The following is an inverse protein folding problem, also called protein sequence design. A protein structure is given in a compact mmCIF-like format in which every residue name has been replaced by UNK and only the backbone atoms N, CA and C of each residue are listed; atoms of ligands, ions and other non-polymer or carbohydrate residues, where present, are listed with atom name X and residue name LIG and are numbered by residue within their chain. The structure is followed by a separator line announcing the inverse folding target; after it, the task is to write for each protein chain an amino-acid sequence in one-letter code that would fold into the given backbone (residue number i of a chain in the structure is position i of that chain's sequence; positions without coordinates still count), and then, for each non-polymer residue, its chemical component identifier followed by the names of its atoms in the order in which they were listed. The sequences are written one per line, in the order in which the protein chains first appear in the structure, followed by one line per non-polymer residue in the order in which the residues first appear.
data_IF_961888708681
#
_entry.id   IF_961888708681
#
_cell.length_a   1.000
_cell.length_b   1.000
_cell.length_c   1.000
_cell.angle_alpha   90.00
_cell.angle_beta   90.00
_cell.angle_gamma   90.00
#
_symmetry.space_group_name_H-M   'P 1'
#
loop_
_entity.id
_entity.type
_entity.pdbx_description
1 polymer ?
#
# COMPACT_ATOMS: atom_id res chain seq x y z
N UNK A 1 -17.16 -17.28 -10.90
CA UNK A 1 -16.09 -16.47 -9.70
C UNK A 1 -15.51 -15.08 -10.17
N UNK A 2 -15.92 -14.64 -11.17
CA UNK A 2 -15.31 -14.09 -11.59
C UNK A 2 -16.07 -12.26 -11.40
N UNK A 3 -17.32 -12.87 -10.29
CA UNK A 3 -17.86 -11.62 -9.82
C UNK A 3 -17.27 -10.83 -8.45
N UNK A 4 -16.43 -11.65 -8.04
CA UNK A 4 -15.58 -11.30 -6.50
C UNK A 4 -14.69 -10.29 -7.01
N UNK A 5 -14.40 -10.39 -8.18
CA UNK A 5 -12.82 -9.43 -8.16
C UNK A 5 -13.49 -7.77 -8.86
N UNK A 6 -14.61 -7.81 -9.34
CA UNK A 6 -15.48 -6.68 -9.76
C UNK A 6 -15.99 -5.93 -8.90
N UNK A 7 -16.20 -6.39 -7.71
CA UNK A 7 -17.05 -5.76 -6.37
C UNK A 7 -15.75 -4.75 -5.52
N UNK A 8 -14.19 -5.73 -5.61
CA UNK A 8 -13.51 -5.58 -5.06
C UNK A 8 -12.95 -4.37 -5.52
N UNK A 9 -12.73 -4.04 -6.54
CA UNK A 9 -12.35 -3.50 -7.73
C UNK A 9 -12.69 -1.95 -7.32
N UNK A 10 -14.44 -1.76 -7.66
CA UNK A 10 -15.59 -1.00 -7.15
C UNK A 10 -15.28 -0.20 -5.84
N UNK A 11 -14.89 -1.45 -4.90
CA UNK A 11 -14.30 -0.98 -3.38
C UNK A 11 -13.82 -0.41 -3.33
N UNK A 12 -12.34 -0.78 -3.85
CA UNK A 12 -10.86 -0.12 -4.21
C UNK A 12 -11.33 1.09 -4.77
N UNK A 13 -11.73 1.54 -5.92
CA UNK A 13 -12.20 2.72 -6.34
C UNK A 13 -12.79 3.52 -5.73
N UNK A 14 -13.75 3.80 -5.07
CA UNK A 14 -14.86 4.09 -3.98
C UNK A 14 -13.82 4.04 -2.61
N UNK A 15 -12.66 3.85 -2.39
CA UNK A 15 -11.70 3.88 -1.38
C UNK A 15 -10.77 4.92 -1.53
N UNK A 16 -9.80 4.71 -2.53
CA UNK A 16 -8.73 5.43 -3.46
C UNK A 16 -9.29 6.65 -3.97
N UNK A 17 -10.54 6.90 -4.56
CA UNK A 17 -10.64 7.84 -5.58
C UNK A 17 -10.06 7.29 -7.11
N UNK A 18 -9.89 6.11 -7.69
CA UNK A 18 -9.24 5.86 -8.56
C UNK A 18 -10.03 5.07 -9.12
N UNK A 19 -9.96 4.63 -10.65
CA UNK A 19 -10.65 3.83 -10.81
C UNK A 19 -10.02 2.13 -10.63
N UNK A 20 -10.63 0.98 -10.28
CA UNK A 20 -9.61 0.24 -10.02
C UNK A 20 -9.07 -0.74 -11.39
N UNK A 21 -7.67 -0.93 -11.16
CA UNK A 21 -7.07 -1.43 -12.37
C UNK A 21 -6.17 -2.78 -11.21
N UNK A 22 -5.85 -3.86 -12.30
CA UNK A 22 -4.74 -4.89 -11.99
C UNK A 22 -3.42 -4.42 -12.11
N UNK A 23 -3.31 -3.26 -12.93
CA UNK A 23 -1.73 -3.02 -13.19
C UNK A 23 -0.87 -2.25 -11.97
N UNK A 24 0.21 -3.04 -11.61
CA UNK A 24 0.43 -2.74 -10.85
C UNK A 24 1.93 -2.88 -10.79
N UNK A 25 2.70 -1.37 -10.00
CA UNK A 25 4.12 -1.43 -10.20
C UNK A 25 5.24 -2.65 -9.40
N UNK A 26 5.85 -3.21 -10.32
CA UNK A 26 6.48 -4.42 -9.69
C UNK A 26 7.63 -3.75 -8.11
N UNK A 27 7.22 -4.37 -7.13
CA UNK A 27 7.68 -3.88 -5.85
C UNK A 27 9.03 -3.72 -5.84
N UNK A 28 10.46 -4.44 -6.60
CA UNK A 28 11.56 -3.77 -6.82
C UNK A 28 11.72 -2.97 -7.92
N UNK A 29 10.91 -1.95 -7.89
CA UNK A 29 10.91 -0.67 -8.60
C UNK A 29 10.42 0.27 -7.69
N UNK A 30 10.42 0.16 -6.68
CA UNK A 30 10.11 0.84 -5.58
C UNK A 30 11.09 1.48 -4.29
N UNK A 31 11.15 2.34 -3.76
CA UNK A 31 12.65 2.52 -2.99
C UNK A 31 12.13 4.04 -1.92
N UNK A 32 13.01 3.71 -0.40
CA UNK A 32 12.51 5.16 0.05
C UNK A 32 13.88 6.18 -0.38
N UNK A 33 14.30 5.55 -1.40
CA UNK A 33 15.34 6.74 -1.53
C UNK A 33 15.09 8.17 -2.76
N UNK A 34 15.29 8.56 -2.90
CA UNK A 34 14.96 9.70 -4.11
C UNK A 34 15.38 9.06 -5.54
N UNK A 35 16.54 8.38 -5.38
CA UNK A 35 16.75 7.60 -6.54
C UNK A 35 16.69 6.09 -6.53
N UNK A 36 16.60 5.78 -7.67
CA UNK A 36 16.47 4.11 -8.01
C UNK A 36 17.52 3.71 -8.39
N UNK A 37 18.24 2.89 -8.19
CA UNK A 37 19.83 2.61 -8.79
C UNK A 37 19.68 1.85 -9.85
N UNK A 38 20.45 2.34 -11.00
CA UNK A 38 20.70 1.70 -12.26
C UNK A 38 19.63 2.04 -13.54
N UNK A 39 19.06 2.95 -12.26
CA UNK A 39 17.69 4.11 -14.21
C UNK A 39 17.55 5.48 -13.20
N UNK A 40 16.97 6.43 -14.37
CA UNK A 40 17.11 7.80 -14.61
C UNK A 40 15.52 7.94 -14.38
N UNK A 41 15.32 8.87 -13.63
CA UNK A 41 13.75 9.60 -14.01
C UNK A 41 13.92 10.31 -15.14
N UNK A 42 13.17 10.06 -16.02
CA UNK A 42 12.80 10.80 -17.20
C UNK A 42 11.72 11.97 -16.95
N UNK A 43 10.26 11.70 -16.12
CA UNK A 43 9.40 12.26 -16.27
C UNK A 43 8.98 11.80 -14.45
N UNK A 44 8.43 12.86 -13.83
CA UNK A 44 7.41 13.18 -12.20
C UNK A 44 5.98 13.19 -12.84
N UNK A 45 5.74 12.33 -12.23
CA UNK A 45 4.09 11.81 -12.48
C UNK A 45 3.32 12.45 -11.42
N UNK A 46 3.85 12.84 -10.13
CA UNK A 46 3.01 13.32 -8.66
C UNK A 46 3.08 12.30 -7.71
N UNK A 47 2.59 12.79 -6.24
CA UNK A 47 2.31 12.07 -5.34
C UNK A 47 1.51 10.55 -5.75
N UNK A 48 1.63 9.88 -5.31
CA UNK A 48 0.63 8.75 -5.22
C UNK A 48 0.42 7.76 -3.38
N UNK A 49 -0.65 7.26 -3.33
CA UNK A 49 -0.50 7.10 -1.58
C UNK A 49 -1.35 5.27 -2.29
N UNK A 50 -1.51 5.08 -1.06
CA UNK A 50 -2.37 3.72 -0.45
C UNK A 50 -2.97 4.03 0.43
N UNK A 51 -4.54 3.88 0.89
CA UNK A 51 -4.98 4.22 2.39
C UNK A 51 -5.53 2.70 2.88
N UNK A 52 -5.69 2.21 4.03
CA UNK A 52 -6.58 1.43 4.66
C UNK A 52 -6.89 1.81 6.11
N UNK A 53 -7.75 1.71 5.93
CA UNK A 53 -8.57 1.53 7.47
C UNK A 53 -8.67 0.24 8.33
N UNK A 54 -8.75 0.29 9.42
CA UNK A 54 -8.72 -0.94 9.88
C UNK A 54 -9.48 -0.27 11.61
N UNK A 55 -10.78 -1.02 11.30
CA UNK A 55 -11.41 -0.92 12.76
C UNK A 55 -11.15 -1.36 14.01
N UNK A 56 -11.53 -1.25 15.26
CA UNK A 56 -11.51 -1.72 16.47
C UNK A 56 -11.96 -3.30 15.89
N UNK A 57 -13.22 -3.68 15.62
CA UNK A 57 -13.58 -4.76 15.39
C UNK A 57 -12.87 -6.06 14.91
N UNK A 58 -12.24 -5.89 14.06
CA UNK A 58 -10.82 -6.45 13.57
C UNK A 58 -10.15 -6.84 14.74
N UNK A 59 -9.60 -5.84 15.24
CA UNK A 59 -8.50 -5.49 16.56
C UNK A 59 -9.11 -6.30 18.01
N UNK A 60 -10.65 -6.54 18.00
CA UNK A 60 -11.61 -7.20 18.72
C UNK A 60 -11.20 -8.64 18.48
N UNK A 61 -11.63 -8.90 17.71
CA UNK A 61 -11.75 -9.94 17.12
C UNK A 61 -10.26 -10.96 17.67
N UNK A 62 -9.12 -10.12 17.06
CA UNK A 62 -8.01 -10.73 17.38
C UNK A 62 -7.68 -10.74 19.07
N UNK A 63 -7.90 -9.16 19.77
CA UNK A 63 -7.68 -9.05 20.77
C UNK A 63 -8.51 -10.56 22.01
N UNK A 64 -9.56 -10.44 21.69
CA UNK A 64 -10.03 -11.75 22.09
C UNK A 64 -9.87 -12.64 22.10
N UNK A 65 -9.52 -13.77 21.06
CA UNK A 65 -8.22 -14.74 20.61
C UNK A 65 -6.87 -14.64 21.59
N UNK A 66 -6.47 -12.98 21.70
CA UNK A 66 -4.90 -13.14 22.47
C UNK A 66 -5.41 -13.06 24.24
N UNK A 67 -6.68 -12.98 24.57
CA UNK A 67 -7.16 -13.16 26.06
C UNK A 67 -7.19 -14.42 26.21
N UNK A 68 -7.73 -15.42 25.04
CA UNK A 68 -7.20 -16.43 25.57
C UNK A 68 -6.45 -17.31 25.76
N UNK A 69 -5.31 -16.75 24.66
CA UNK A 69 -4.18 -17.46 24.31
C UNK A 69 -3.39 -16.55 25.51
N UNK A 70 -2.48 -17.18 26.71
CA UNK A 70 -1.84 -16.53 27.34
C UNK A 70 -0.72 -16.04 27.12
N UNK A 71 0.18 -15.25 27.31
CA UNK A 71 1.35 -14.95 26.41
C UNK A 71 1.48 -13.72 25.16
N UNK A 72 0.47 -13.51 24.99
CA UNK A 72 0.05 -12.14 24.00
C UNK A 72 0.69 -13.10 22.81
N UNK A 73 -0.18 -13.41 21.57
CA UNK A 73 0.63 -13.89 20.16
C UNK A 73 0.68 -12.76 19.83
N UNK A 74 2.06 -12.11 19.59
CA UNK A 74 2.47 -10.66 19.16
C UNK A 74 2.75 -11.23 17.89
N UNK A 75 2.78 -12.25 17.55
CA UNK A 75 3.08 -13.06 15.84
C UNK A 75 1.67 -12.88 15.22
N UNK A 76 0.64 -12.70 16.26
CA UNK A 76 -0.77 -12.21 15.46
C UNK A 76 -1.05 -11.44 15.15
N UNK A 77 -0.27 -9.81 16.06
CA UNK A 77 -0.75 -8.47 15.98
C UNK A 77 0.74 -7.85 14.60
N UNK A 78 1.75 -9.12 14.56
CA UNK A 78 2.87 -8.62 13.13
C UNK A 78 2.05 -9.22 11.84
N UNK A 79 1.70 -10.02 12.23
CA UNK A 79 0.76 -10.45 10.82
C UNK A 79 -0.30 -9.75 10.56
N UNK A 80 -0.98 -8.86 10.91
CA UNK A 80 -2.04 -7.95 10.86
C UNK A 80 -1.23 -7.16 10.10
N UNK A 81 -0.16 -6.43 11.06
CA UNK A 81 0.30 -5.03 10.54
C UNK A 81 0.68 -5.15 9.23
N UNK A 82 1.30 -6.50 9.26
CA UNK A 82 2.20 -6.62 7.52
C UNK A 82 1.26 -6.80 6.69
N UNK A 83 0.20 -7.22 7.03
CA UNK A 83 -1.15 -7.22 5.98
C UNK A 83 -1.50 -5.97 5.85
N UNK A 84 -1.70 -5.49 6.60
CA UNK A 84 -2.49 -3.70 6.74
C UNK A 84 -1.59 -3.09 5.25
N UNK A 85 0.14 -3.06 6.17
CA UNK A 85 0.80 -2.68 5.10
C UNK A 85 1.22 -3.06 3.57
N UNK A 86 0.91 -3.88 3.66
CA UNK A 86 1.43 -4.64 2.30
C UNK A 86 -0.05 -4.72 1.39
N UNK A 87 -1.33 -4.16 1.99
CA UNK A 87 -2.62 -3.74 1.19
C UNK A 87 -2.29 -2.55 1.17
N UNK A 88 -2.12 -1.58 1.83
CA UNK A 88 -1.66 -0.12 1.47
C UNK A 88 -0.85 0.36 0.43
N UNK A 89 0.90 -0.62 0.59
CA UNK A 89 1.37 -0.49 -0.64
C UNK A 89 0.74 -0.85 -2.09
N UNK A 90 -0.02 -2.11 -1.58
CA UNK A 90 -0.20 -2.59 -3.18
C UNK A 90 -1.37 -1.27 -3.91
N UNK A 91 -1.85 -1.06 -3.13
CA UNK A 91 -2.92 0.56 -3.28
C UNK A 91 -2.30 1.67 -4.24
N UNK A 92 -1.07 1.92 -3.24
CA UNK A 92 0.19 2.84 -3.82
C UNK A 92 0.32 2.58 -4.98
N UNK A 93 1.09 1.18 -5.59
CA UNK A 93 1.47 0.96 -6.69
C UNK A 93 0.95 0.83 -7.57
N UNK A 94 -0.66 0.50 -7.42
CA UNK A 94 -1.60 0.33 -8.64
C UNK A 94 -2.20 2.20 -8.72
N UNK A 95 -1.85 3.13 -8.04
CA UNK A 95 -2.48 4.49 -8.46
C UNK A 95 -0.82 5.11 -9.31
N UNK A 96 -0.17 4.71 -8.70
CA UNK A 96 0.85 4.98 -9.36
C UNK A 96 1.18 4.22 -11.18
N UNK A 97 1.14 2.85 -10.96
CA UNK A 97 0.42 2.60 -12.77
C UNK A 97 -0.82 3.18 -13.30
N UNK A 98 -1.93 3.80 -12.39
CA UNK A 98 -2.70 4.55 -13.14
C UNK A 98 -2.20 6.11 -13.82
N UNK A 99 -1.26 6.31 -13.42
CA UNK A 99 -0.43 7.22 -13.08
C UNK A 99 0.73 6.98 -15.02
N UNK A 100 0.48 5.87 -15.13
CA UNK A 100 1.32 6.05 -16.39
C UNK A 100 2.96 5.56 -15.72
N UNK A 101 3.31 5.52 -14.21
CA UNK A 101 4.25 5.68 -13.96
C UNK A 101 4.86 3.91 -13.82
N UNK A 102 5.92 3.87 -13.65
CA UNK A 102 7.08 2.51 -13.70
C UNK A 102 7.81 2.32 -11.86
N UNK A 103 7.60 3.40 -11.51
CA UNK A 103 8.49 3.22 -10.03
C UNK A 103 8.18 4.18 -9.31
N UNK A 104 8.31 3.78 -8.42
CA UNK A 104 8.36 4.95 -6.81
C UNK A 104 9.06 5.23 -6.57
N UNK A 105 9.67 6.46 -5.98
CA UNK A 105 10.42 6.82 -5.31
C UNK A 105 10.01 7.71 -3.76
N UNK A 106 10.89 7.41 -2.53
CA UNK A 106 10.58 8.36 -1.70
C UNK A 106 9.39 7.92 -1.17
N UNK A 107 9.24 6.14 -1.25
CA UNK A 107 8.16 5.87 -0.21
C UNK A 107 8.34 5.94 0.67
N UNK A 108 6.97 5.52 1.56
CA UNK A 108 6.72 6.27 3.29
C UNK A 108 5.68 5.50 3.58
N UNK A 109 5.67 5.02 4.54
CA UNK A 109 4.35 4.35 5.16
C UNK A 109 4.39 5.28 6.57
N UNK A 110 2.93 5.88 6.83
CA UNK A 110 2.36 6.23 7.93
C UNK A 110 1.13 5.65 8.57
N UNK A 111 1.28 5.42 9.90
CA UNK A 111 -0.27 5.04 10.34
C UNK A 111 -0.64 5.75 11.82
N UNK A 112 -1.96 6.46 11.38
CA UNK A 112 -2.59 7.60 12.56
C UNK A 112 -3.94 7.21 12.89
N UNK A 113 -4.15 6.68 14.57
CA UNK A 113 -5.33 6.87 14.50
C UNK A 113 -6.41 8.13 14.56
N UNK A 114 -7.14 7.62 13.75
CA UNK A 114 -8.51 8.94 13.08
C UNK A 114 -9.45 8.63 14.00
N UNK A 115 -9.83 8.43 14.77
CA UNK A 115 -10.55 8.11 15.42
C UNK A 115 -10.55 6.79 17.05
N UNK A 116 -11.02 6.66 18.04
CA UNK A 116 -10.95 6.03 18.85
C UNK A 116 -11.19 4.84 18.58
N UNK A 117 -10.15 3.81 18.29
CA UNK A 117 -10.38 2.38 17.62
C UNK A 117 -10.25 1.76 15.99
N UNK A 118 -10.07 3.11 15.52
CA UNK A 118 -10.07 3.06 14.03
C UNK A 118 -8.47 4.00 13.73
N UNK A 119 -7.59 2.92 13.02
CA UNK A 119 -6.34 3.20 12.35
C UNK A 119 -6.37 3.66 10.66
N UNK A 120 -5.94 4.40 10.28
CA UNK A 120 -5.32 4.25 9.04
C UNK A 120 -4.14 4.27 8.65
N UNK A 121 -3.62 3.37 7.63
CA UNK A 121 -2.54 2.78 7.12
C UNK A 121 -2.22 3.89 5.91
N UNK A 122 -1.33 4.27 5.81
CA UNK A 122 -1.27 5.32 4.37
C UNK A 122 0.52 4.70 4.15
N UNK A 123 0.57 4.39 2.67
CA UNK A 123 1.56 4.02 2.31
C UNK A 123 1.41 5.37 0.47
N UNK A 124 2.78 5.77 0.77
CA UNK A 124 2.94 6.84 0.04
C UNK A 124 4.12 7.36 -0.38
N UNK A 125 4.59 7.72 -1.87
CA UNK A 125 5.51 7.84 -2.49
C UNK A 125 5.52 8.91 -3.74
N UNK A 126 5.87 9.23 -4.57
CA UNK A 126 6.01 10.03 -6.17
C UNK A 126 6.55 9.02 -7.07
N UNK A 127 5.28 8.69 -7.43
CA UNK A 127 5.25 8.02 -9.02
C UNK A 127 6.21 8.56 -10.09
N UNK A 128 7.22 7.59 -10.62
CA UNK A 128 7.80 8.68 -11.79
C UNK A 128 7.87 7.53 -13.11
N UNK A 129 8.03 8.21 -14.34
CA UNK A 129 8.64 7.08 -15.27
C UNK A 129 10.25 7.41 -15.24
N UNK A 130 10.94 5.95 -15.32
CA UNK A 130 11.98 5.71 -15.23
C UNK A 130 12.44 5.04 -16.70
N UNK A 131 14.10 5.29 -16.92
CA UNK A 131 14.28 4.59 -18.07
C UNK A 131 15.90 3.58 -17.22
N UNK A 132 16.55 2.80 -17.62
CA UNK A 132 17.38 1.75 -17.60
C UNK A 132 18.76 3.05 -17.96
N UNK A 133 19.60 3.73 -17.16
CA UNK A 133 21.02 4.08 -17.33
C UNK A 133 22.08 3.01 -18.58
N UNK A 134 22.18 3.19 -19.40
CA UNK A 134 22.71 2.15 -20.19
C UNK A 134 24.71 2.32 -19.40
N UNK A 135 25.42 1.42 -19.44
CA UNK A 135 26.66 1.69 -19.56
C UNK A 135 27.62 1.98 -20.18
N UNK A 136 28.26 2.86 -19.95
CA UNK A 136 28.81 3.84 -21.15
C UNK A 136 29.55 2.64 -21.70
#
# INVERSE_FOLDING_TARGET
MSAGSGAVREEIAMVTGYPGTDKMIAHVMVTTQFELDGYRVVRTLGVVRGIVVRSRSIFGTIGASLQTILGGNITLLTQLCEKTRAEAFDLMLRHAAELGGNAVVGARYDATEIMQGVTEVLAYGTAVLVEPVRPA
#
